data_IF_970894897679
#
_entry.id   IF_970894897679
#
_cell.length_a   1.000
_cell.length_b   1.000
_cell.length_c   1.000
_cell.angle_alpha   90.00
_cell.angle_beta   90.00
_cell.angle_gamma   90.00
#
_symmetry.space_group_name_H-M   'P 1'
#
loop_
_entity.id
_entity.type
_entity.pdbx_description
1 polymer ?
#
# COMPACT_ATOMS: atom_id res chain seq x y z
N UNK A 1 31.25 19.34 12.64
CA UNK A 1 29.64 18.69 12.85
C UNK A 1 29.44 19.39 11.36
N UNK A 2 29.19 18.48 10.50
CA UNK A 2 28.18 18.27 9.04
C UNK A 2 26.71 18.58 9.06
N UNK A 3 26.33 19.35 8.40
CA UNK A 3 25.13 20.16 8.67
C UNK A 3 23.91 18.64 8.13
N UNK A 4 23.58 17.86 8.73
CA UNK A 4 22.51 16.46 8.20
C UNK A 4 21.67 16.63 7.81
N UNK A 5 20.77 18.33 7.97
CA UNK A 5 19.45 18.56 7.09
C UNK A 5 19.38 18.88 5.90
N UNK A 6 20.68 19.42 5.33
CA UNK A 6 20.84 19.61 3.79
C UNK A 6 20.28 18.32 2.82
N UNK A 7 20.69 17.14 3.66
CA UNK A 7 20.69 16.23 2.56
C UNK A 7 19.18 15.45 2.27
N UNK A 8 18.55 15.54 3.63
CA UNK A 8 17.16 15.66 3.95
C UNK A 8 16.71 16.27 2.89
N UNK A 9 16.58 17.71 2.88
CA UNK A 9 15.71 18.61 2.17
C UNK A 9 15.91 18.66 0.34
N UNK A 10 17.40 17.98 0.00
CA UNK A 10 17.75 17.73 -1.15
C UNK A 10 17.03 16.17 -1.59
N UNK A 11 16.96 15.36 -0.77
CA UNK A 11 15.93 13.97 -0.88
C UNK A 11 14.51 14.29 -1.27
N UNK A 12 13.76 15.24 -0.09
CA UNK A 12 12.26 15.78 -0.17
C UNK A 12 12.21 16.71 -1.69
N UNK A 13 13.09 17.43 -1.90
CA UNK A 13 12.78 17.76 -3.49
C UNK A 13 12.68 17.41 -4.86
N UNK A 14 13.51 16.20 -4.46
CA UNK A 14 14.04 15.34 -5.33
C UNK A 14 12.77 14.28 -5.94
N UNK A 15 12.06 13.83 -4.57
CA UNK A 15 11.06 13.50 -4.92
C UNK A 15 9.71 13.98 -5.23
N UNK A 16 9.59 14.99 -4.44
CA UNK A 16 8.72 15.93 -4.83
C UNK A 16 7.96 16.40 -6.57
N UNK A 17 9.64 16.55 -7.23
CA UNK A 17 9.87 16.31 -8.43
C UNK A 17 9.82 15.13 -9.50
N UNK A 18 9.35 14.49 -8.51
CA UNK A 18 8.86 12.91 -9.05
C UNK A 18 7.57 12.61 -8.25
N UNK A 19 7.20 13.59 -8.12
CA UNK A 19 5.62 14.07 -7.95
C UNK A 19 4.78 13.45 -9.35
N UNK A 20 4.14 12.63 -9.75
CA UNK A 20 3.52 11.65 -10.48
C UNK A 20 2.38 12.96 -11.27
N UNK A 21 3.49 13.98 -12.01
CA UNK A 21 2.35 14.56 -13.06
C UNK A 21 2.33 13.58 -14.36
N UNK A 22 1.16 12.53 -14.18
CA UNK A 22 0.45 11.66 -15.58
C UNK A 22 1.00 11.84 -16.42
N UNK A 23 1.74 11.73 -17.21
CA UNK A 23 2.28 12.05 -18.44
C UNK A 23 0.53 12.07 -19.42
N UNK A 24 -0.18 13.13 -19.72
CA UNK A 24 -1.10 13.36 -20.22
C UNK A 24 -0.37 12.99 -21.83
N UNK A 25 0.04 11.74 -21.95
CA UNK A 25 0.62 11.35 -23.69
C UNK A 25 0.10 9.49 -23.66
N UNK A 26 -0.57 9.30 -23.38
CA UNK A 26 -1.10 7.94 -24.49
C UNK A 26 -2.25 8.88 -24.99
N UNK A 27 -2.69 9.20 -26.12
CA UNK A 27 -3.17 9.57 -27.61
C UNK A 27 -3.54 7.91 -27.88
N UNK A 28 -4.23 7.74 -27.14
CA UNK A 28 -4.78 6.38 -28.00
C UNK A 28 -6.12 6.76 -29.14
N UNK A 29 -5.77 6.43 -30.28
CA UNK A 29 -6.79 7.50 -31.70
C UNK A 29 -8.07 6.28 -31.49
N UNK A 30 -9.33 6.77 -31.26
CA UNK A 30 -10.08 6.11 -31.12
C UNK A 30 -10.50 6.10 -32.72
N UNK A 31 -10.52 5.12 -33.06
CA UNK A 31 -11.33 4.02 -34.43
C UNK A 31 -11.75 2.63 -34.07
N UNK A 32 -13.02 2.83 -33.26
CA UNK A 32 -13.67 1.46 -32.92
C UNK A 32 -14.32 0.81 -34.80
N UNK A 33 -13.64 -0.07 -34.72
CA UNK A 33 -14.36 -0.90 -35.30
C UNK A 33 -13.30 -2.55 -35.15
N UNK A 34 -14.56 -3.31 -34.75
CA UNK A 34 -14.47 -4.69 -34.18
C UNK A 34 -13.37 -5.57 -35.23
N UNK A 35 -12.62 -6.44 -34.46
CA UNK A 35 -10.99 -7.38 -34.87
C UNK A 35 -9.93 -6.52 -35.40
N UNK A 36 -9.36 -5.94 -34.19
CA UNK A 36 -7.48 -5.78 -34.90
C UNK A 36 -6.76 -6.41 -33.53
N UNK A 37 -5.60 -7.00 -33.97
CA UNK A 37 -4.60 -7.71 -33.04
C UNK A 37 -3.95 -6.01 -32.49
N UNK A 38 -4.03 -6.25 -31.35
CA UNK A 38 -3.45 -5.48 -30.65
C UNK A 38 -1.98 -5.96 -30.44
N UNK A 39 -1.58 -4.79 -31.47
CA UNK A 39 0.29 -4.83 -31.44
C UNK A 39 1.06 -4.40 -30.25
N UNK A 40 1.21 -5.13 -29.35
CA UNK A 40 1.93 -5.11 -28.26
C UNK A 40 3.05 -4.02 -29.27
N UNK A 41 2.98 -2.86 -29.17
CA UNK A 41 4.39 -1.62 -29.60
C UNK A 41 5.31 -2.77 -28.64
N UNK A 42 6.66 -3.44 -28.87
CA UNK A 42 8.00 -3.81 -28.92
C UNK A 42 8.24 -2.62 -27.91
N UNK A 43 9.11 -3.01 -26.89
CA UNK A 43 9.13 -2.75 -25.80
C UNK A 43 10.72 -2.61 -26.52
N UNK A 44 11.15 -1.21 -26.32
CA UNK A 44 12.35 -1.22 -26.80
C UNK A 44 13.42 -2.04 -26.09
N UNK A 45 13.93 -2.94 -27.40
CA UNK A 45 15.16 -4.00 -27.33
C UNK A 45 16.50 -3.05 -26.07
N UNK A 46 16.63 -1.64 -26.44
CA UNK A 46 17.84 -1.49 -25.67
C UNK A 46 17.30 -0.57 -24.58
N UNK A 47 16.09 -1.06 -23.96
CA UNK A 47 16.19 -0.59 -22.53
C UNK A 47 16.49 -1.98 -21.31
N UNK A 48 16.21 -3.47 -22.27
CA UNK A 48 16.98 -4.25 -21.62
C UNK A 48 18.71 -4.79 -21.58
N UNK A 49 19.17 -4.04 -22.45
CA UNK A 49 20.60 -4.68 -22.34
C UNK A 49 21.65 -2.82 -21.51
N UNK A 50 20.50 -1.88 -20.87
CA UNK A 50 21.25 -1.09 -20.28
C UNK A 50 20.84 -0.92 -18.67
N UNK A 51 20.52 -2.36 -18.08
CA UNK A 51 20.68 -2.28 -16.89
C UNK A 51 21.36 -3.52 -16.08
N UNK A 52 22.46 -3.58 -17.25
CA UNK A 52 23.50 -4.69 -16.50
C UNK A 52 24.67 -4.33 -15.97
N UNK A 53 25.08 -2.62 -16.05
CA UNK A 53 26.52 -1.97 -16.30
C UNK A 53 25.75 -0.54 -15.51
N UNK A 54 24.43 -0.58 -14.42
CA UNK A 54 24.65 0.80 -13.59
C UNK A 54 25.17 0.11 -12.51
N UNK A 55 25.86 1.03 -11.67
CA UNK A 55 26.64 1.18 -9.98
C UNK A 55 25.13 0.60 -9.24
N UNK A 56 25.17 -0.17 -8.39
CA UNK A 56 23.69 -0.21 -7.63
C UNK A 56 23.58 1.37 -6.90
N UNK A 57 22.34 1.60 -7.96
CA UNK A 57 22.10 2.63 -6.63
C UNK A 57 21.93 2.56 -5.50
N UNK A 58 21.90 3.59 -4.31
CA UNK A 58 21.52 3.58 -2.91
C UNK A 58 20.03 4.50 -3.21
N UNK A 59 19.55 3.82 -3.81
CA UNK A 59 18.07 4.58 -4.34
C UNK A 59 17.18 3.44 -4.07
N UNK A 60 16.15 3.47 -3.79
CA UNK A 60 15.12 2.50 -3.88
C UNK A 60 13.61 3.26 -4.06
N UNK A 61 12.70 2.55 -4.89
CA UNK A 61 11.07 2.86 -4.98
C UNK A 61 10.22 2.30 -4.23
N UNK A 62 9.56 3.43 -3.46
CA UNK A 62 8.15 2.16 -2.83
C UNK A 62 7.20 2.93 -4.10
N UNK A 63 6.24 1.35 -4.42
CA UNK A 63 5.07 1.93 -4.86
C UNK A 63 4.16 1.14 -4.24
N UNK A 64 2.73 2.06 -4.01
CA UNK A 64 1.48 2.42 -3.39
C UNK A 64 0.33 1.63 -3.71
N UNK A 65 -0.34 0.85 -3.32
CA UNK A 65 -1.29 0.62 -4.00
C UNK A 65 -2.51 0.69 -2.07
N UNK A 66 -3.89 1.74 -2.44
CA UNK A 66 -4.46 1.39 -1.17
C UNK A 66 -6.35 1.65 -1.53
N UNK A 67 -6.87 0.86 -1.01
CA UNK A 67 -8.64 1.03 -0.91
C UNK A 67 -8.69 0.90 -2.91
N UNK A 68 -8.10 -0.30 -3.16
CA UNK A 68 -8.51 -0.81 -4.08
C UNK A 68 -10.24 -1.45 -4.58
N UNK A 69 -10.80 -1.73 -3.53
CA UNK A 69 -12.30 -2.17 -3.29
C UNK A 69 -12.59 -2.89 -4.42
N UNK A 70 -11.55 -4.13 -4.55
CA UNK A 70 -11.86 -5.04 -4.71
C UNK A 70 -12.60 -4.43 -6.69
N UNK A 71 -12.05 -3.59 -7.28
CA UNK A 71 -12.09 -2.84 -8.45
C UNK A 71 -11.41 -3.51 -9.63
N UNK A 72 -11.77 -4.59 -10.16
CA UNK A 72 -11.51 -5.86 -10.93
C UNK A 72 -11.49 -4.98 -12.15
N UNK A 73 -12.37 -4.32 -12.69
CA UNK A 73 -12.81 -3.92 -14.32
C UNK A 73 -12.56 -2.55 -14.60
N UNK A 74 -12.36 -2.05 -15.56
CA UNK A 74 -12.34 -1.00 -15.96
C UNK A 74 -13.57 0.00 -15.76
N UNK A 75 -14.00 0.84 -15.31
CA UNK A 75 -15.08 1.64 -15.21
C UNK A 75 -15.22 3.12 -15.89
N UNK A 76 -16.27 3.78 -16.12
CA UNK A 76 -16.28 4.99 -16.45
C UNK A 76 -15.71 6.21 -15.58
N UNK A 77 -14.89 6.79 -15.85
CA UNK A 77 -14.45 7.67 -14.16
C UNK A 77 -14.28 8.75 -14.94
N UNK A 78 -15.33 9.82 -14.14
CA UNK A 78 -15.68 11.19 -14.31
C UNK A 78 -14.39 12.37 -14.07
N UNK A 79 -13.78 13.02 -15.11
CA UNK A 79 -13.31 13.81 -15.07
C UNK A 79 -14.00 15.63 -15.85
N UNK A 80 -12.82 16.60 -14.96
CA UNK A 80 -13.37 18.22 -15.95
C UNK A 80 -12.38 18.62 -16.63
N UNK A 81 -12.53 18.58 -17.87
CA UNK A 81 -11.70 18.84 -18.73
C UNK A 81 -12.14 20.24 -19.52
N UNK A 82 -11.59 20.87 -19.65
CA UNK A 82 -11.77 22.38 -20.61
C UNK A 82 -13.26 22.83 -19.74
N UNK A 83 -13.69 22.73 -19.10
CA UNK A 83 -14.59 23.15 -18.35
C UNK A 83 -15.99 22.33 -18.82
N UNK A 84 -15.63 20.82 -18.91
CA UNK A 84 -16.64 19.89 -19.44
C UNK A 84 -16.28 18.78 -18.73
N UNK A 85 -17.53 18.43 -17.87
CA UNK A 85 -17.40 17.17 -17.87
C UNK A 85 -17.19 15.97 -18.86
N UNK A 86 -16.55 14.67 -18.35
CA UNK A 86 -16.16 13.88 -19.84
C UNK A 86 -15.87 12.83 -18.85
N UNK A 87 -16.36 11.48 -19.35
CA UNK A 87 -16.40 10.41 -18.88
C UNK A 87 -14.85 9.46 -19.56
N UNK A 88 -14.40 9.18 -19.02
CA UNK A 88 -13.15 8.23 -19.86
C UNK A 88 -13.00 6.34 -19.25
N UNK A 89 -13.13 5.69 -19.52
CA UNK A 89 -12.51 4.56 -19.03
C UNK A 89 -11.23 4.03 -18.09
N UNK A 90 -11.30 3.93 -17.30
CA UNK A 90 -10.34 3.65 -16.14
C UNK A 90 -10.44 3.13 -15.45
N UNK A 91 -8.92 2.76 -14.43
CA UNK A 91 -9.10 1.27 -13.40
C UNK A 91 -9.02 -0.09 -13.87
N UNK A 92 -9.43 -0.88 -12.99
CA UNK A 92 -9.25 -2.28 -13.47
C UNK A 92 -7.64 -3.06 -13.11
N UNK A 93 -7.82 -4.34 -12.24
CA UNK A 93 -6.54 -4.35 -11.65
C UNK A 93 -5.44 -5.13 -12.93
N UNK A 94 -6.09 -5.51 -13.85
CA UNK A 94 -5.59 -6.13 -14.81
C UNK A 94 -4.35 -4.73 -15.36
N UNK A 95 -4.88 -3.49 -15.60
CA UNK A 95 -4.47 -2.45 -15.81
C UNK A 95 -3.39 -1.62 -15.15
N UNK A 96 -4.05 -2.04 -13.48
CA UNK A 96 -3.07 -1.41 -12.78
C UNK A 96 -1.56 -2.61 -12.54
N UNK A 97 -1.94 -3.64 -12.89
CA UNK A 97 -1.20 -4.81 -12.65
C UNK A 97 0.09 -4.56 -14.04
N UNK A 98 -0.41 -3.99 -15.33
CA UNK A 98 0.69 -3.88 -16.38
C UNK A 98 1.43 -2.03 -15.72
N UNK A 99 1.19 -1.83 -15.27
CA UNK A 99 1.39 -0.19 -15.13
C UNK A 99 2.93 -0.74 -13.64
N UNK A 100 2.61 -1.42 -12.81
CA UNK A 100 3.27 -1.69 -11.95
C UNK A 100 4.43 -2.93 -12.17
N UNK A 101 4.14 -3.60 -13.19
CA UNK A 101 4.94 -4.44 -13.95
C UNK A 101 5.91 -3.47 -14.73
N UNK A 102 5.29 -2.61 -15.49
CA UNK A 102 6.52 -1.45 -15.99
C UNK A 102 7.49 -1.08 -14.89
N UNK A 103 6.52 -0.63 -13.79
CA UNK A 103 7.09 0.30 -12.83
C UNK A 103 8.59 -0.22 -12.49
N UNK A 104 8.23 -1.82 -12.09
CA UNK A 104 9.01 -2.39 -11.28
C UNK A 104 10.15 -3.24 -12.27
N UNK A 105 10.40 -2.73 -13.78
CA UNK A 105 11.49 -3.02 -14.41
C UNK A 105 11.99 -1.68 -14.70
N UNK A 106 11.39 -0.44 -14.59
CA UNK A 106 12.18 0.58 -15.13
C UNK A 106 12.68 0.65 -13.75
N UNK A 107 12.52 0.67 -12.47
CA UNK A 107 12.55 0.74 -11.11
C UNK A 107 12.94 -0.68 -10.15
N UNK A 108 14.10 -1.53 -10.60
CA UNK A 108 14.11 -2.67 -10.21
C UNK A 108 14.66 -2.62 -8.54
N UNK A 109 15.44 -2.30 -7.93
CA UNK A 109 15.02 -2.13 -6.34
C UNK A 109 13.93 -0.94 -5.92
N UNK A 110 13.04 -1.80 -5.53
CA UNK A 110 11.18 -1.47 -5.32
C UNK A 110 10.76 -2.47 -4.25
N UNK A 111 10.42 -1.81 -3.59
CA UNK A 111 9.11 -2.38 -2.71
C UNK A 111 7.77 -2.19 -3.23
N UNK A 112 6.74 -3.12 -3.66
CA UNK A 112 5.22 -2.47 -3.40
C UNK A 112 4.80 -3.59 -2.26
N UNK A 113 3.40 -2.26 -1.38
CA UNK A 113 2.75 -2.71 -0.70
C UNK A 113 1.42 -2.10 -1.07
N UNK A 114 0.38 -2.97 -0.57
CA UNK A 114 -1.02 -2.36 -0.37
C UNK A 114 -1.27 -1.53 1.09
N UNK A 115 -2.09 -0.80 0.84
CA UNK A 115 -2.54 -0.39 2.18
C UNK A 115 -3.86 -0.50 2.97
N UNK A 116 -4.39 -1.88 2.46
CA UNK A 116 -5.46 -1.81 2.66
C UNK A 116 -6.56 -1.99 2.08
N UNK A 117 -7.87 -1.93 2.40
CA UNK A 117 -9.01 -2.14 1.77
C UNK A 117 -8.95 -2.87 0.08
N UNK A 118 -8.49 -3.75 0.41
CA UNK A 118 -8.78 -4.94 -1.12
C UNK A 118 -9.40 -5.61 -1.29
N UNK A 119 -10.34 -6.39 -0.36
CA UNK A 119 -11.45 -7.07 -0.18
C UNK A 119 -12.68 -6.87 -0.53
N UNK A 120 -13.13 -5.84 -0.51
CA UNK A 120 -14.80 -5.29 -0.43
C UNK A 120 -14.66 -4.23 -1.16
N UNK A 121 -16.25 -4.34 -1.95
CA UNK A 121 -16.47 -3.28 -3.05
C UNK A 121 -17.06 -3.27 -4.06
N UNK A 122 -16.84 -4.39 -4.56
CA UNK A 122 -17.24 -5.85 -5.77
C UNK A 122 -17.99 -6.47 -5.44
N UNK A 123 -18.83 -6.90 -6.29
CA UNK A 123 -20.32 -7.85 -6.46
C UNK A 123 -19.34 -8.93 -6.00
N UNK A 124 -18.63 -9.23 -6.92
CA UNK A 124 -17.66 -10.90 -6.82
C UNK A 124 -17.47 -10.99 -5.47
N UNK A 125 -16.68 -9.56 -4.93
CA UNK A 125 -15.65 -9.62 -3.70
C UNK A 125 -16.79 -10.43 -2.14
N UNK A 126 -18.45 -9.82 -2.50
CA UNK A 126 -19.59 -9.99 -1.34
C UNK A 126 -19.67 -11.20 -1.37
N UNK A 127 -20.27 -11.63 -3.02
CA UNK A 127 -20.75 -12.78 -2.86
C UNK A 127 -19.47 -14.14 -2.61
N UNK A 128 -17.78 -13.48 -2.60
CA UNK A 128 -17.08 -14.53 -2.56
C UNK A 128 -16.77 -14.35 -0.89
N UNK A 129 -17.03 -13.39 -0.41
CA UNK A 129 -16.47 -12.78 0.85
C UNK A 129 -15.05 -12.52 0.92
N UNK A 130 -14.70 -12.36 -0.69
CA UNK A 130 -13.46 -11.30 0.01
C UNK A 130 -12.26 -12.88 -1.29
N UNK A 131 -12.74 -14.07 -1.23
CA UNK A 131 -11.80 -15.08 -1.69
C UNK A 131 -11.46 -14.95 -3.04
N UNK A 132 -12.20 -14.79 -3.86
CA UNK A 132 -12.06 -14.38 -5.37
C UNK A 132 -10.56 -13.19 -5.43
N UNK A 133 -10.90 -12.18 -4.99
CA UNK A 133 -9.65 -11.65 -4.64
C UNK A 133 -8.02 -11.99 -4.59
N UNK A 134 -7.97 -13.26 -3.66
CA UNK A 134 -6.98 -13.42 -2.80
C UNK A 134 -5.92 -14.29 -4.55
N UNK A 135 -6.43 -14.46 -5.42
CA UNK A 135 -5.60 -14.82 -6.35
C UNK A 135 -4.86 -13.61 -7.29
N UNK A 136 -6.24 -12.63 -7.46
CA UNK A 136 -5.53 -11.31 -8.01
C UNK A 136 -4.54 -10.83 -7.03
N UNK A 137 -4.87 -10.95 -5.62
CA UNK A 137 -3.73 -9.99 -4.93
C UNK A 137 -2.44 -10.78 -5.19
N UNK A 138 -2.40 -12.46 -5.34
CA UNK A 138 -1.14 -12.69 -5.90
C UNK A 138 -0.76 -12.28 -6.60
N UNK A 139 -1.63 -12.53 -7.35
CA UNK A 139 -0.72 -12.18 -8.71
C UNK A 139 0.08 -10.82 -9.10
N UNK A 140 -0.27 -9.61 -8.01
CA UNK A 140 0.49 -8.19 -7.80
C UNK A 140 1.91 -8.80 -7.71
N UNK A 141 2.10 -9.81 -6.22
CA UNK A 141 3.33 -10.26 -5.95
C UNK A 141 3.80 -8.94 -4.78
N UNK A 142 2.65 -8.64 -4.11
CA UNK A 142 3.42 -7.60 -2.88
C UNK A 142 3.77 -8.17 -1.95
N UNK A 143 5.28 -6.84 -1.97
CA UNK A 143 5.81 -7.88 -0.63
C UNK A 143 5.38 -7.33 0.96
N UNK A 144 4.71 -6.18 0.84
CA UNK A 144 3.84 -6.34 2.28
C UNK A 144 2.37 -5.66 2.20
N UNK A 145 1.45 -6.43 2.93
CA UNK A 145 0.24 -5.85 2.80
C UNK A 145 -0.39 -5.48 4.38
N UNK A 146 -1.13 -4.33 4.91
CA UNK A 146 -1.62 -3.91 5.68
C UNK A 146 -3.17 -4.15 5.83
N UNK A 147 -3.94 -4.24 6.65
CA UNK A 147 -5.23 -4.35 6.70
C UNK A 147 -6.05 -3.21 6.81
N UNK A 148 -6.83 -2.22 6.24
CA UNK A 148 -7.96 -2.00 6.63
C UNK A 148 -8.84 -1.90 7.05
N UNK A 149 -10.20 -0.89 7.28
CA UNK A 149 -11.34 -0.94 7.91
C UNK A 149 -11.78 -2.01 7.20
N UNK A 150 -12.24 -2.40 6.05
CA UNK A 150 -12.94 -3.39 5.54
C UNK A 150 -12.61 -4.51 5.41
N UNK A 151 -11.16 -4.97 5.82
CA UNK A 151 -11.06 -6.35 5.87
C UNK A 151 -11.84 -7.06 6.41
N UNK A 152 -12.45 -6.56 7.70
CA UNK A 152 -13.65 -7.19 9.16
C UNK A 152 -14.60 -6.88 8.17
N UNK A 153 -15.13 -6.88 7.23
CA UNK A 153 -16.68 -6.79 6.80
C UNK A 153 -17.11 -8.46 6.58
N UNK A 154 -16.15 -9.20 6.74
CA UNK A 154 -16.93 -10.42 6.07
C UNK A 154 -16.34 -11.49 7.41
N UNK A 155 -16.00 -10.43 8.58
CA UNK A 155 -15.42 -11.07 10.12
C UNK A 155 -14.16 -11.67 10.19
N UNK A 156 -14.03 -12.05 11.68
CA UNK A 156 -12.42 -12.44 11.73
C UNK A 156 -12.38 -13.42 11.11
N UNK A 157 -12.87 -14.55 11.20
CA UNK A 157 -12.42 -15.79 10.52
C UNK A 157 -12.08 -15.41 9.49
N UNK A 158 -13.00 -15.13 8.51
CA UNK A 158 -12.75 -14.31 7.13
C UNK A 158 -11.75 -13.61 7.05
N UNK A 159 -11.29 -12.79 7.29
CA UNK A 159 -10.70 -11.91 7.21
C UNK A 159 -8.86 -12.86 7.38
N UNK A 160 -8.65 -13.63 8.69
CA UNK A 160 -7.29 -14.40 8.68
C UNK A 160 -7.67 -15.52 7.83
N UNK A 161 -8.51 -15.84 7.14
CA UNK A 161 -8.30 -16.96 6.38
C UNK A 161 -7.89 -15.96 4.40
N UNK A 162 -8.48 -14.57 4.41
CA UNK A 162 -8.18 -13.93 3.46
C UNK A 162 -6.69 -13.49 2.98
N UNK A 163 -6.33 -12.71 3.91
CA UNK A 163 -5.26 -12.34 4.66
C UNK A 163 -4.19 -13.78 4.26
N UNK A 164 -4.59 -14.60 4.96
CA UNK A 164 -3.47 -15.06 5.28
C UNK A 164 -3.00 -16.53 4.03
N UNK A 165 -4.26 -16.18 2.71
CA UNK A 165 -4.06 -16.79 1.71
C UNK A 165 -3.25 -16.26 1.16
N UNK A 166 -2.93 -14.99 1.08
CA UNK A 166 -1.80 -13.85 0.67
C UNK A 166 -0.50 -13.90 0.73
N UNK A 167 0.38 -14.34 -0.35
CA UNK A 167 1.67 -14.55 0.09
C UNK A 167 2.25 -13.48 0.44
N UNK A 168 2.28 -12.10 0.52
CA UNK A 168 2.81 -10.88 0.94
C UNK A 168 2.48 -11.44 2.52
N UNK A 169 3.60 -10.59 3.05
CA UNK A 169 3.67 -10.18 4.74
C UNK A 169 2.90 -9.24 5.38
N UNK A 170 2.15 -9.38 6.19
CA UNK A 170 1.27 -8.68 6.96
C UNK A 170 1.37 -8.62 8.24
N UNK A 171 1.10 -7.21 8.37
CA UNK A 171 1.80 -5.87 9.64
C UNK A 171 0.97 -5.26 9.94
N UNK A 172 0.45 -5.49 11.32
CA UNK A 172 -0.54 -4.18 11.90
C UNK A 172 -0.51 -4.71 13.59
N UNK A 173 0.24 -3.71 13.86
CA UNK A 173 0.59 -3.11 15.80
C UNK A 173 -0.41 -3.11 16.34
N UNK A 174 -1.38 -2.84 16.32
CA UNK A 174 -2.57 -2.26 16.84
C UNK A 174 -3.96 -3.26 16.89
N UNK A 175 -4.18 -4.14 16.15
CA UNK A 175 -4.80 -5.32 16.03
C UNK A 175 -4.62 -6.56 17.02
N UNK A 176 -5.72 -6.62 18.02
CA UNK A 176 -5.07 -7.56 18.69
C UNK A 176 -6.95 -8.87 19.22
N UNK A 177 -6.08 -10.28 19.22
CA UNK A 177 -7.31 -11.04 19.46
C UNK A 177 -8.22 -10.68 20.74
N UNK A 178 -9.34 -10.51 20.75
CA UNK A 178 -10.44 -10.22 21.41
C UNK A 178 -11.34 -11.68 22.16
N UNK A 179 -10.78 -12.35 22.51
CA UNK A 179 -11.35 -14.17 22.96
C UNK A 179 -11.41 -13.96 23.55
N UNK A 180 -11.91 -14.97 24.48
CA UNK A 180 -11.76 -16.14 25.87
C UNK A 180 -10.70 -17.26 25.30
N UNK A 181 -10.22 -17.30 24.76
CA UNK A 181 -9.10 -18.37 24.46
C UNK A 181 -7.48 -18.09 25.07
N UNK A 182 -7.02 -18.90 24.25
CA UNK A 182 -5.42 -18.63 24.54
C UNK A 182 -4.72 -17.29 23.59
N UNK A 183 -5.25 -17.26 23.23
CA UNK A 183 -4.92 -15.99 22.04
C UNK A 183 -5.34 -14.50 22.51
N UNK A 184 -5.91 -14.36 23.53
CA UNK A 184 -6.65 -13.29 23.73
C UNK A 184 -5.40 -12.39 24.56
N UNK A 185 -5.27 -11.32 23.55
CA UNK A 185 -4.38 -9.90 24.28
C UNK A 185 -3.26 -10.64 23.32
N UNK A 186 -3.25 -11.32 22.52
CA UNK A 186 -1.84 -11.45 21.41
C UNK A 186 -2.42 -10.59 20.43
N UNK A 187 -1.46 -10.18 19.32
CA UNK A 187 -0.98 -9.38 18.27
C UNK A 187 -1.94 -10.43 17.20
N UNK A 188 -2.74 -9.72 16.13
CA UNK A 188 -3.29 -10.92 14.83
C UNK A 188 -2.21 -11.04 14.07
N UNK A 189 -1.62 -9.89 13.49
CA UNK A 189 -0.33 -10.01 12.81
C UNK A 189 1.18 -9.10 13.66
N UNK A 190 2.02 -9.33 12.57
CA UNK A 190 3.13 -9.10 13.25
C UNK A 190 3.03 -7.67 12.83
N UNK A 191 3.61 -7.01 14.54
CA UNK A 191 4.27 -5.24 14.16
C UNK A 191 4.48 -4.91 13.23
N UNK A 192 6.01 -5.19 12.64
CA UNK A 192 6.64 -4.95 11.83
C UNK A 192 7.56 -5.72 11.22
N UNK A 193 7.68 -5.56 9.74
CA UNK A 193 8.63 -5.88 8.45
C UNK A 193 9.87 -4.94 8.13
N UNK A 194 11.03 -5.75 7.96
CA UNK A 194 12.00 -5.62 7.62
C UNK A 194 12.91 -5.97 6.36
N UNK A 195 13.10 -5.01 5.41
CA UNK A 195 13.38 -5.33 3.86
C UNK A 195 14.95 -4.79 4.01
N UNK A 196 16.34 -5.47 3.51
CA UNK A 196 17.37 -4.97 3.01
C UNK A 196 17.36 -4.93 1.56
N UNK A 197 17.45 -3.11 0.76
CA UNK A 197 17.47 -2.81 -0.42
C UNK A 197 18.01 -1.74 -0.35
N UNK A 198 18.69 -1.96 -1.54
CA UNK A 198 19.88 -0.45 -1.85
C UNK A 198 20.55 0.09 -0.79
N UNK A 199 21.45 -1.34 -0.14
CA UNK A 199 22.34 -1.03 0.70
C UNK A 199 21.93 -0.24 2.17
N UNK A 200 20.46 -0.42 2.66
CA UNK A 200 19.66 0.12 3.05
C UNK A 200 18.86 -0.80 4.18
N UNK A 201 19.21 -0.96 5.21
CA UNK A 201 18.20 -1.91 6.23
C UNK A 201 16.84 -0.91 6.74
N UNK A 202 16.00 -1.50 5.74
CA UNK A 202 14.56 -0.23 6.25
C UNK A 202 13.50 -1.48 7.00
N UNK A 203 12.74 -0.36 7.81
CA UNK A 203 11.96 -1.10 9.06
C UNK A 203 10.48 -0.58 8.48
N UNK A 204 9.11 -0.98 8.26
CA UNK A 204 7.76 -1.06 8.05
C UNK A 204 6.96 -1.52 9.53
N UNK A 205 6.34 -0.46 10.23
CA UNK A 205 4.95 -0.22 11.09
C UNK A 205 4.63 -0.41 10.76
N UNK A 206 2.93 -1.10 11.18
CA UNK A 206 1.48 -1.31 10.45
C UNK A 206 0.91 -0.88 11.37
N UNK A 207 -0.25 0.21 10.61
CA UNK A 207 -1.61 0.59 11.83
C UNK A 207 -2.70 0.58 10.93
N UNK A 208 -3.71 0.01 11.84
CA UNK A 208 -5.00 0.15 10.79
C UNK A 208 -6.37 0.94 12.04
N UNK A 209 -7.23 1.39 11.54
CA UNK A 209 -8.12 2.37 12.26
C UNK A 209 -8.66 2.62 13.75
N UNK A 210 -7.91 2.42 14.96
CA UNK A 210 -9.20 2.07 16.13
C UNK A 210 -10.26 2.48 16.15
N UNK A 211 -10.92 2.87 15.38
CA UNK A 211 -11.76 3.50 15.45
C UNK A 211 -13.31 2.37 14.32
N UNK A 212 -12.69 1.86 14.24
CA UNK A 212 -13.07 0.60 13.42
C UNK A 212 -14.44 0.08 13.94
N UNK A 213 -14.40 -0.02 14.92
CA UNK A 213 -16.06 -0.73 15.74
C UNK A 213 -17.37 0.23 15.74
N UNK A 214 -16.85 1.67 15.48
CA UNK A 214 -17.17 2.92 15.53
C UNK A 214 -18.04 3.81 14.42
N UNK A 215 -17.22 3.54 13.27
CA UNK A 215 -17.35 3.24 12.05
C UNK A 215 -18.28 2.61 11.16
N UNK A 216 -18.04 1.28 11.22
CA UNK A 216 -18.90 0.58 11.05
C UNK A 216 -19.71 -0.31 11.97
N UNK A 217 -20.18 -0.86 11.67
CA UNK A 217 -21.14 -2.31 12.49
C UNK A 217 -20.28 -3.05 13.36
N UNK A 218 -20.19 -2.98 14.62
CA UNK A 218 -19.63 -3.23 15.69
C UNK A 218 -19.33 -5.43 15.31
N UNK A 219 -20.06 -5.68 15.10
CA UNK A 219 -20.58 -7.72 14.70
C UNK A 219 -19.29 -7.41 13.19
N UNK A 220 -19.12 -6.61 12.71
CA UNK A 220 -18.35 -6.57 11.54
C UNK A 220 -16.60 -7.21 12.16
N UNK A 221 -16.22 -6.60 13.49
CA UNK A 221 -14.77 -6.79 14.36
C UNK A 221 -15.05 -7.45 15.08
N UNK A 222 -16.27 -7.91 15.58
CA UNK A 222 -16.32 -8.86 16.49
C UNK A 222 -14.92 -10.32 17.09
N UNK A 223 -14.75 -10.06 17.96
CA UNK A 223 -13.50 -11.21 18.38
C UNK A 223 -12.03 -10.31 17.61
N UNK A 224 -11.94 -8.87 17.40
CA UNK A 224 -10.95 -8.06 17.28
C UNK A 224 -10.70 -7.12 18.19
N UNK A 225 -9.99 -6.43 18.96
CA UNK A 225 -9.50 -5.66 19.74
C UNK A 225 -8.43 -4.42 18.89
N UNK A 226 -8.72 -3.20 19.06
CA UNK A 226 -8.00 -2.13 18.11
C UNK A 226 -7.29 -1.19 19.44
N UNK A 227 -6.44 -0.57 19.08
CA UNK A 227 -5.73 -0.06 19.93
C UNK A 227 -5.43 0.91 19.32
N UNK A 228 -4.92 2.84 20.22
CA UNK A 228 -4.12 3.42 19.17
C UNK A 228 -3.39 3.80 19.01
N UNK A 229 -2.56 4.28 17.80
CA UNK A 229 -1.30 3.60 17.18
C UNK A 229 0.03 4.61 18.13
N UNK A 230 -0.77 5.48 18.68
CA UNK A 230 0.41 6.27 19.69
C UNK A 230 0.89 5.51 20.77
N UNK A 231 0.01 4.45 21.39
CA UNK A 231 -0.13 3.67 22.81
C UNK A 231 1.57 2.51 22.14
N UNK A 232 1.78 2.77 21.20
CA UNK A 232 3.38 1.68 21.16
C UNK A 232 4.04 2.03 20.00
N UNK A 233 3.53 3.17 19.34
CA UNK A 233 4.52 3.71 18.19
C UNK A 233 6.00 3.78 18.52
N UNK A 234 6.20 4.16 19.82
CA UNK A 234 7.57 4.67 20.15
C UNK A 234 8.18 3.74 20.20
N UNK A 235 7.86 2.34 20.91
CA UNK A 235 8.04 1.21 21.42
C UNK A 235 8.85 0.92 20.09
N UNK A 236 7.85 0.53 19.01
CA UNK A 236 8.38 -0.09 18.06
C UNK A 236 9.31 0.67 16.87
N UNK A 237 9.64 2.31 16.98
CA UNK A 237 10.42 2.92 16.48
C UNK A 237 12.14 2.26 17.16
N UNK A 238 12.01 2.51 18.34
CA UNK A 238 12.78 2.50 19.22
C UNK A 238 14.20 0.84 18.87
N UNK A 239 12.76 -0.37 18.77
CA UNK A 239 13.45 -1.26 18.69
C UNK A 239 13.95 -1.78 17.52
N UNK A 240 13.03 -1.08 16.35
CA UNK A 240 13.51 -1.25 14.63
C UNK A 240 15.00 -0.24 14.77
N UNK A 241 15.19 0.65 15.43
CA UNK A 241 16.65 1.68 15.61
C UNK A 241 18.01 0.77 16.27
N UNK A 242 17.76 0.84 17.56
CA UNK A 242 17.71 0.69 18.39
C UNK A 242 18.63 -1.32 18.21
N UNK A 243 17.45 -2.19 18.18
CA UNK A 243 18.08 -3.39 18.02
C UNK A 243 18.07 -3.80 17.19
N UNK A 244 17.23 -3.39 15.90
CA UNK A 244 17.44 -4.43 14.77
C UNK A 244 18.41 -3.38 13.33
N UNK A 245 18.58 -2.20 14.02
CA UNK A 245 19.79 -1.40 13.33
C UNK A 245 19.36 -0.73 12.11
N UNK A 246 17.76 -0.35 12.25
CA UNK A 246 17.26 -0.09 10.79
C UNK A 246 17.46 1.48 10.45
N UNK A 247 18.26 1.75 9.09
CA UNK A 247 18.36 2.79 9.01
C UNK A 247 17.21 3.94 8.48
N UNK A 248 16.15 3.26 8.02
CA UNK A 248 14.86 3.91 7.47
C UNK A 248 14.01 3.50 8.12
N UNK A 249 12.98 3.95 8.88
CA UNK A 249 11.76 3.73 9.34
C UNK A 249 10.36 4.41 8.51
N UNK A 250 9.48 3.65 8.24
CA UNK A 250 8.06 3.98 7.62
C UNK A 250 7.14 3.35 8.48
N UNK A 251 6.23 4.56 9.63
CA UNK A 251 4.85 3.95 9.85
C UNK A 251 3.70 4.16 8.63
N UNK A 252 3.44 2.79 8.34
CA UNK A 252 2.67 2.66 6.90
C UNK A 252 0.65 2.92 8.22
N UNK A 253 -0.24 2.98 6.92
CA UNK A 253 -0.88 3.54 7.95
C UNK A 253 -2.64 3.68 7.30
N UNK A 254 -3.85 2.79 7.54
CA UNK A 254 -4.95 3.32 7.12
C UNK A 254 -6.00 3.72 8.13
N UNK A 255 -5.90 4.80 8.69
CA UNK A 255 -6.80 5.69 9.51
C UNK A 255 -7.02 6.56 8.95
N UNK A 256 -7.03 7.52 7.37
CA UNK A 256 -7.17 8.69 7.17
C UNK A 256 -6.81 9.78 7.60
N UNK A 257 -6.45 10.77 6.48
CA UNK A 257 -5.38 11.62 6.61
C UNK A 257 -5.24 12.86 7.93
N UNK A 258 -6.80 12.95 8.47
CA UNK A 258 -7.05 13.34 9.61
C UNK A 258 -6.24 12.54 10.78
N UNK A 259 -6.36 11.39 10.88
CA UNK A 259 -5.46 10.26 12.00
C UNK A 259 -4.02 10.33 11.48
N UNK A 260 -3.34 10.50 10.48
CA UNK A 260 -2.21 10.37 9.72
C UNK A 260 -1.32 11.81 10.49
N UNK A 261 -2.38 13.20 9.87
CA UNK A 261 -1.49 14.25 10.52
C UNK A 261 -1.26 14.49 11.88
N UNK A 262 -2.16 14.03 12.57
CA UNK A 262 -2.70 14.18 14.47
C UNK A 262 -1.29 13.05 14.60
N UNK A 263 -1.06 11.85 13.91
CA UNK A 263 0.18 10.74 14.58
C UNK A 263 1.46 11.67 14.06
N UNK A 264 1.42 12.24 12.91
CA UNK A 264 2.70 12.87 12.10
C UNK A 264 3.10 14.17 13.48
N UNK A 265 2.11 14.93 14.38
CA UNK A 265 2.17 15.85 14.94
C UNK A 265 2.89 15.05 16.51
N UNK A 266 2.62 14.06 16.89
CA UNK A 266 2.79 13.26 17.67
C UNK A 266 4.77 13.07 18.31
N UNK A 267 4.73 13.64 19.34
CA UNK A 267 5.97 13.12 19.48
C UNK A 267 6.69 11.61 19.95
N UNK A 268 5.97 11.02 19.67
CA UNK A 268 6.07 9.41 19.80
C UNK A 268 6.04 8.93 18.90
N UNK A 269 5.93 9.91 17.73
CA UNK A 269 6.29 9.21 16.77
C UNK A 269 7.94 9.68 15.85
N UNK A 270 8.49 10.56 17.07
CA UNK A 270 9.31 10.85 16.60
C UNK A 270 10.98 9.64 16.56
N UNK A 271 11.37 9.99 15.33
CA UNK A 271 12.27 8.88 14.55
C UNK A 271 11.90 7.90 13.59
N UNK A 272 10.62 7.87 13.82
CA UNK A 272 10.29 7.67 12.13
C UNK A 272 10.85 8.44 10.57
N UNK A 273 10.97 7.82 9.92
CA UNK A 273 11.44 8.83 8.55
C UNK A 273 10.14 9.87 7.77
N UNK A 274 9.18 8.24 7.63
CA UNK A 274 8.14 8.83 6.45
C UNK A 274 6.81 8.19 7.37
N UNK A 275 5.53 8.72 7.53
CA UNK A 275 4.28 7.97 7.62
C UNK A 275 3.44 8.21 5.93
N UNK A 276 3.09 7.01 5.85
CA UNK A 276 2.45 6.85 4.60
C UNK A 276 0.99 6.54 4.80
N UNK A 277 -0.23 6.78 4.13
CA UNK A 277 -1.66 6.56 4.82
C UNK A 277 -2.68 5.81 3.60
N UNK A 278 -3.20 5.65 4.15
CA UNK A 278 -4.52 5.28 3.49
C UNK A 278 -5.80 5.50 4.03
N UNK A 279 -7.02 4.93 3.44
CA UNK A 279 -8.66 5.61 3.87
C UNK A 279 -9.52 6.42 3.52
N UNK A 280 -8.87 7.42 3.62
CA UNK A 280 -9.73 9.06 2.44
C UNK A 280 -9.42 8.83 1.35
N UNK A 281 -8.84 8.18 0.88
CA UNK A 281 -8.32 8.03 -0.85
C UNK A 281 -8.06 9.36 -1.70
N UNK A 282 -7.00 9.97 -0.58
CA UNK A 282 -6.68 11.33 -0.99
C UNK A 282 -5.11 11.31 -1.38
#
# INVERSE_FOLDING_TARGET
MKNKNADRRSFLKNAAVLGIGIPSALSISNNASASENISVHSVDKNIAKKGQDTPLSNEFSIFITTDLHAQIHTHDEFFWEEGKAVYKKRGGLAVLKTMIDALRVKFPQNILYDGGDYFHGHGVASLSEGEALIPLMNAFNYDLILPGNWEVVYKKKKMLYDMGHSTAAKICANMWHKTNDADNGLLIYPPYWIKYIAGAKVGFIGYTDHLVPKRQSPAYSEGIGFTHATDNVAKYIQYLKEVEGCGIIFVVTHMGLAQQVGLANDPRVEGADFILGADTHE
#
